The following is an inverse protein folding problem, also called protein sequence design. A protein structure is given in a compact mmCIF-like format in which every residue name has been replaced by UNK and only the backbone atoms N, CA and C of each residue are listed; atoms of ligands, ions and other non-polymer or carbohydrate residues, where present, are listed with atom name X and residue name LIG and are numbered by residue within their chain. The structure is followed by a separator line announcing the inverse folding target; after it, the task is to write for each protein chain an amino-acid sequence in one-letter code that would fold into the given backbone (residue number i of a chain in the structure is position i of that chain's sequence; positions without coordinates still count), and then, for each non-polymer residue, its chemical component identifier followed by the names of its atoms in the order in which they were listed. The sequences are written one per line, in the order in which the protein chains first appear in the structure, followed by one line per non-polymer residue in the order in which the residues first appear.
data_IF_791462341586
#
_entry.id   IF_791462341586
#
_cell.length_a   1.000
_cell.length_b   1.000
_cell.length_c   1.000
_cell.angle_alpha   90.00
_cell.angle_beta   90.00
_cell.angle_gamma   90.00
#
_symmetry.space_group_name_H-M   'P 1'
#
loop_
_entity.id
_entity.type
_entity.pdbx_description
1 polymer ?
#
# COMPACT_ATOMS: atom_id res chain seq x y z
N UNK A 1 -25.08 2.36 8.61
CA UNK A 1 -24.13 2.72 9.79
C UNK A 1 -22.65 2.52 8.49
N UNK A 2 -21.93 3.54 8.56
CA UNK A 2 -20.50 3.47 7.85
C UNK A 2 -19.61 2.43 8.84
N UNK A 3 -19.77 1.47 8.42
CA UNK A 3 -18.61 0.22 9.25
C UNK A 3 -17.41 0.55 9.46
N UNK A 4 -16.28 0.64 10.64
CA UNK A 4 -14.70 0.96 11.03
C UNK A 4 -14.49 0.69 9.63
N UNK A 5 -13.51 1.54 9.08
CA UNK A 5 -12.98 1.26 7.89
C UNK A 5 -11.31 1.24 8.64
N UNK A 6 -10.53 0.55 8.24
CA UNK A 6 -9.05 -0.33 8.74
C UNK A 6 -7.91 0.97 7.89
N UNK A 7 -7.85 2.17 8.47
CA UNK A 7 -6.65 2.80 7.42
C UNK A 7 -5.03 1.96 7.49
N UNK A 8 -4.12 2.39 6.73
CA UNK A 8 -3.35 1.49 6.80
C UNK A 8 -2.51 2.35 6.63
N UNK A 9 -2.08 3.42 6.12
CA UNK A 9 -1.39 4.59 5.71
C UNK A 9 -1.44 5.73 4.29
N UNK A 10 -0.81 6.81 4.45
CA UNK A 10 -1.31 7.37 3.81
C UNK A 10 0.16 7.86 2.78
N UNK A 11 0.04 7.66 1.78
CA UNK A 11 1.36 7.68 1.14
C UNK A 11 1.29 8.80 -0.04
N UNK A 12 2.41 9.92 0.21
CA UNK A 12 2.73 11.14 -0.80
C UNK A 12 3.31 10.53 -1.88
N UNK A 13 2.50 10.68 -3.32
CA UNK A 13 3.17 10.40 -4.29
C UNK A 13 4.46 10.88 -4.66
N UNK A 14 5.57 10.25 -5.27
CA UNK A 14 6.75 11.07 -5.91
C UNK A 14 6.57 11.53 -7.19
N UNK A 15 7.27 12.42 -7.43
CA UNK A 15 7.01 12.90 -8.64
C UNK A 15 5.58 13.90 -8.89
N UNK A 16 5.11 14.47 -7.80
CA UNK A 16 3.65 14.86 -8.47
C UNK A 16 3.65 16.04 -7.34
N UNK A 17 4.75 16.86 -7.35
CA UNK A 17 5.40 17.74 -6.03
C UNK A 17 4.06 18.19 -4.60
N UNK A 18 3.76 16.83 -4.36
CA UNK A 18 3.38 16.73 -2.85
C UNK A 18 1.70 16.79 -3.15
N UNK A 19 1.26 16.97 -4.17
CA UNK A 19 -0.55 17.02 -5.08
C UNK A 19 -1.49 15.34 -4.85
N UNK A 20 -0.49 14.80 -4.99
CA UNK A 20 -1.08 13.26 -5.19
C UNK A 20 -0.78 12.35 -3.56
N UNK A 21 -1.70 11.62 -3.15
CA UNK A 21 -1.51 10.36 -1.98
C UNK A 21 -2.42 9.36 -3.44
N UNK A 22 -1.32 7.98 -2.12
CA UNK A 22 -2.07 6.96 -2.30
C UNK A 22 -2.74 6.76 -0.79
N UNK A 23 -3.91 6.39 -0.62
CA UNK A 23 -4.63 5.92 0.48
C UNK A 23 -4.64 4.89 0.60
N UNK A 24 -4.24 3.96 1.59
CA UNK A 24 -4.96 2.57 1.56
C UNK A 24 -5.38 2.04 3.12
N UNK A 25 -6.06 1.11 2.68
CA UNK A 25 -7.32 1.27 4.13
C UNK A 25 -8.10 -0.28 3.61
N UNK A 26 -8.37 -0.85 4.99
CA UNK A 26 -8.83 -2.44 4.10
C UNK A 26 -8.25 -2.92 3.55
N UNK A 27 -8.71 -4.23 2.43
CA UNK A 27 -7.44 -4.85 1.32
C UNK A 27 -7.45 -3.76 0.33
N UNK A 28 -7.72 -2.23 -0.04
CA UNK A 28 -7.57 -1.81 -1.17
C UNK A 28 -6.55 -0.23 -0.89
N UNK A 29 -6.77 0.52 -2.10
CA UNK A 29 -5.38 1.41 -2.28
C UNK A 29 -6.21 2.38 -3.16
N UNK A 30 -6.47 3.76 -2.91
CA UNK A 30 -7.22 4.99 -3.77
C UNK A 30 -6.17 6.34 -4.12
N UNK A 31 -6.05 6.25 -5.49
CA UNK A 31 -5.65 7.79 -5.39
C UNK A 31 -6.14 8.88 -5.74
N UNK A 32 -5.82 10.20 -4.70
CA UNK A 32 -6.54 11.36 -4.71
C UNK A 32 -5.76 12.22 -4.90
N UNK A 33 -5.62 13.42 -5.13
CA UNK A 33 -5.63 14.46 -4.98
C UNK A 33 -6.05 15.02 -3.08
N UNK A 34 -4.76 16.24 -3.18
CA UNK A 34 -5.13 16.36 -2.08
C UNK A 34 -6.44 17.55 -1.58
N UNK A 35 -7.30 17.68 -2.60
CA UNK A 35 -8.51 18.05 -2.60
C UNK A 35 -9.65 17.14 -2.43
N UNK A 36 -8.96 15.66 -2.52
CA UNK A 36 -10.15 14.69 -2.16
C UNK A 36 -10.38 14.21 -3.88
N UNK A 37 -10.21 14.60 -4.96
CA UNK A 37 -10.61 13.70 -6.17
C UNK A 37 -9.81 12.90 -6.34
N UNK A 38 -10.48 11.71 -6.86
CA UNK A 38 -9.65 10.50 -7.12
C UNK A 38 -8.47 11.19 -8.73
N UNK A 39 -7.65 10.41 -8.59
CA UNK A 39 -6.67 10.85 -10.17
C UNK A 39 -6.38 9.61 -10.60
N UNK A 40 -6.59 8.83 -10.25
CA UNK A 40 -7.14 7.48 -11.05
C UNK A 40 -8.34 6.41 -10.78
N UNK A 41 -8.43 5.59 -12.07
CA UNK A 41 -9.60 5.12 -11.96
C UNK A 41 -9.26 3.56 -11.49
N UNK A 42 -7.82 3.40 -11.11
CA UNK A 42 -7.16 1.94 -10.90
C UNK A 42 -7.34 2.11 -9.22
N UNK A 43 -8.07 1.05 -8.67
CA UNK A 43 -7.69 0.64 -7.37
C UNK A 43 -6.60 -0.52 -7.19
N UNK A 44 -5.78 -0.07 -6.07
CA UNK A 44 -5.15 -1.24 -5.71
C UNK A 44 -5.74 -2.36 -4.72
N UNK A 45 -5.91 -3.31 -5.48
CA UNK A 45 -6.68 -4.18 -4.32
C UNK A 45 -5.55 -5.38 -4.32
N UNK A 46 -5.43 -5.62 -2.87
CA UNK A 46 -4.38 -6.58 -2.25
C UNK A 46 -5.25 -7.92 -1.90
N UNK A 47 -4.44 -9.29 -2.12
CA UNK A 47 -5.07 -10.09 -2.29
C UNK A 47 -5.46 -10.51 -1.29
N UNK A 48 -5.43 -10.42 0.23
CA UNK A 48 -5.75 -10.46 1.49
C UNK A 48 -5.54 -9.09 2.38
N UNK A 49 -6.57 -9.53 3.38
CA UNK A 49 -6.30 -7.72 4.22
C UNK A 49 -5.02 -7.41 4.42
N UNK A 50 -3.96 -6.42 4.35
CA UNK A 50 -2.87 -6.20 5.22
C UNK A 50 -2.79 -6.07 6.15
N UNK A 51 -1.92 -6.37 7.23
CA UNK A 51 -2.10 -6.01 9.02
C UNK A 51 -0.96 -4.97 8.55
N UNK A 52 -0.23 -4.31 7.66
CA UNK A 52 0.78 -3.03 7.12
C UNK A 52 0.90 -2.44 5.92
N UNK A 53 0.95 -1.33 6.00
CA UNK A 53 1.67 -1.41 4.31
C UNK A 53 2.39 -0.19 4.42
N UNK A 54 3.25 -0.04 3.84
CA UNK A 54 4.71 0.55 3.37
C UNK A 54 4.85 1.03 1.63
N UNK A 55 5.39 2.40 1.87
CA UNK A 55 6.15 2.94 0.70
C UNK A 55 7.76 2.72 0.68
N UNK A 56 8.14 2.20 -0.38
CA UNK A 56 9.48 1.64 -0.85
C UNK A 56 9.83 3.31 -1.61
N UNK A 57 11.29 3.38 -1.31
CA UNK A 57 12.30 4.02 -2.15
C UNK A 57 11.98 3.38 -3.65
N UNK A 58 11.80 2.31 -3.89
CA UNK A 58 12.12 1.79 -4.95
C UNK A 58 10.32 2.15 -6.03
N UNK A 59 9.58 3.12 -5.67
CA UNK A 59 8.88 3.57 -5.93
C UNK A 59 7.38 2.37 -6.07
N UNK A 60 7.50 1.42 -5.08
CA UNK A 60 6.69 0.05 -4.72
C UNK A 60 6.27 0.57 -3.61
N UNK A 61 4.92 -0.02 -3.21
CA UNK A 61 4.39 -0.47 -1.79
C UNK A 61 4.03 -2.05 -1.73
N UNK A 62 3.94 -2.06 -0.61
CA UNK A 62 4.48 -3.23 -0.06
C UNK A 62 3.46 -3.35 1.12
N UNK A 63 2.52 -4.78 0.94
CA UNK A 63 1.17 -5.43 1.87
C UNK A 63 1.88 -6.17 2.63
N UNK A 64 1.63 -6.24 4.01
CA UNK A 64 2.14 -7.76 4.85
C UNK A 64 0.62 -8.13 5.49
N UNK A 65 0.56 -9.38 4.61
CA UNK A 65 -0.60 -9.92 4.78
C UNK A 65 -0.09 -11.31 5.62
N UNK A 66 -1.16 -12.23 5.88
CA UNK A 66 -1.11 -12.61 7.00
C UNK A 66 0.09 -14.28 6.27
N UNK A 67 -0.16 -14.54 4.80
CA UNK A 67 -0.16 -15.50 4.11
C UNK A 67 1.01 -14.92 3.00
N UNK A 68 1.40 -13.96 2.84
CA UNK A 68 2.07 -12.89 2.15
C UNK A 68 2.53 -11.67 2.53
N UNK A 69 3.14 -11.51 1.74
CA UNK A 69 4.05 -10.39 1.48
C UNK A 69 3.66 -9.40 0.57
N UNK A 70 2.97 -8.64 -0.47
CA UNK A 70 2.89 -8.68 -1.80
C UNK A 70 3.30 -7.06 -1.95
N UNK A 71 3.87 -7.25 -2.69
CA UNK A 71 5.32 -5.51 -4.00
C UNK A 71 3.84 -5.51 -4.76
N UNK A 72 3.72 -4.08 -4.80
CA UNK A 72 2.98 -3.83 -5.89
C UNK A 72 3.47 -2.51 -6.51
N UNK A 73 3.29 -2.24 -7.63
CA UNK A 73 3.95 -0.73 -8.68
C UNK A 73 2.61 0.67 -7.80
N UNK A 74 3.15 1.37 -7.59
CA UNK A 74 2.48 3.02 -7.03
C UNK A 74 2.12 3.44 -8.11
N UNK A 75 2.72 3.58 -9.11
CA UNK A 75 2.30 4.18 -10.84
C UNK A 75 0.83 3.25 -10.88
N UNK A 76 0.61 1.84 -11.54
CA UNK A 76 0.06 1.32 -12.00
C UNK A 76 -1.00 0.37 -10.86
N UNK A 77 -0.64 0.25 -9.77
CA UNK A 77 -1.32 -0.51 -8.92
C UNK A 77 -1.03 -1.74 -8.88
N UNK A 78 -0.27 -2.73 -10.37
CA UNK A 78 -0.15 -3.93 -10.25
C UNK A 78 0.75 -4.68 -9.82
N UNK A 79 0.45 -5.74 -9.50
CA UNK A 79 1.09 -6.67 -8.48
C UNK A 79 2.60 -7.10 -9.05
N UNK A 80 3.97 -6.94 -8.46
CA UNK A 80 4.86 -6.67 -8.63
C UNK A 80 6.16 -7.64 -8.51
N UNK A 81 5.70 -8.45 -7.04
CA UNK A 81 6.26 -9.43 -6.33
C UNK A 81 5.35 -10.28 -5.31
N UNK A 82 5.60 -11.49 -4.80
CA UNK A 82 4.68 -11.79 -3.84
C UNK A 82 6.13 -12.85 -2.80
N UNK A 83 5.88 -12.66 -1.95
CA UNK A 83 7.21 -13.31 -0.55
C UNK A 83 5.52 -14.22 -0.36
N UNK A 84 5.97 -15.35 -0.04
CA UNK A 84 4.69 -16.13 0.36
C UNK A 84 5.35 -16.82 1.83
N UNK A 85 4.75 -17.18 3.15
CA UNK A 85 4.92 -17.25 4.44
C UNK A 85 4.61 -18.62 4.27
N UNK A 86 6.06 -19.95 4.63
CA UNK A 86 5.57 -21.51 4.83
C UNK A 86 4.51 -21.29 5.88
N UNK A 87 4.36 -20.49 7.06
CA UNK A 87 2.78 -20.59 7.79
C UNK A 87 2.44 -19.34 8.03
N UNK A 88 1.45 -19.31 8.43
CA UNK A 88 0.55 -17.99 8.64
C UNK A 88 1.50 -16.78 9.41
N UNK A 89 1.69 -15.90 9.45
CA UNK A 89 2.45 -15.27 10.62
C UNK A 89 2.15 -13.64 10.44
N UNK A 90 1.82 -12.97 11.33
CA UNK A 90 2.04 -11.71 11.84
C UNK A 90 2.91 -10.89 11.66
N UNK A 91 3.21 -10.62 10.58
CA UNK A 91 4.41 -9.53 10.01
C UNK A 91 3.60 -8.32 10.31
N UNK A 92 4.86 -7.26 10.38
CA UNK A 92 4.50 -5.80 10.14
C UNK A 92 6.03 -5.04 9.72
N UNK A 93 5.55 -3.85 9.02
CA UNK A 93 6.60 -3.00 8.96
C UNK A 93 7.16 -2.43 9.73
N UNK A 94 8.28 -2.25 10.28
CA UNK A 94 9.00 -1.19 11.11
C UNK A 94 9.73 -0.13 11.11
N UNK A 95 10.27 -0.23 10.02
CA UNK A 95 11.08 0.75 8.99
C UNK A 95 12.03 0.10 7.91
N UNK A 96 12.01 1.06 6.78
CA UNK A 96 13.16 0.98 5.88
C UNK A 96 14.43 1.77 6.38
N UNK A 97 15.29 0.71 7.13
CA UNK A 97 16.94 1.32 7.11
C UNK A 97 17.96 0.84 6.21
N UNK A 98 18.81 1.77 5.66
CA UNK A 98 19.57 1.72 5.04
C UNK A 98 20.68 1.65 5.52
N UNK A 99 21.50 0.83 6.18
CA UNK A 99 22.54 0.53 6.95
C UNK A 99 23.91 0.44 6.27
N UNK A 100 24.08 1.29 5.06
CA UNK A 100 25.19 1.57 3.79
C UNK A 100 25.86 2.60 4.29
#
# INVERSE_FOLDING_TARGET
IQGTIRPHAIIILPNTSGMELLLTYEDEGIYIDIYGHFTKETVLQWGEMPASVAYLQSNQVMGWGEKAIELRSVETGNLEGVFMHKKAQKLKFLCERNDK
#
